data_IF_361844981207
#
_entry.id   IF_361844981207
#
_cell.length_a   1.000
_cell.length_b   1.000
_cell.length_c   1.000
_cell.angle_alpha   90.00
_cell.angle_beta   90.00
_cell.angle_gamma   90.00
#
_symmetry.space_group_name_H-M   'P 1'
#
loop_
_entity.id
_entity.type
_entity.pdbx_description
1 polymer ?
#
# COMPACT_ATOMS: atom_id res chain seq x y z
N UNK A 1 -36.09 -8.06 20.43
CA UNK A 1 -35.49 -7.03 19.43
C UNK A 1 -33.80 -7.23 19.46
N UNK A 2 -33.48 -7.31 18.16
CA UNK A 2 -32.36 -8.02 17.50
C UNK A 2 -31.09 -7.05 18.06
N UNK A 3 -29.75 -7.11 18.69
CA UNK A 3 -28.94 -6.75 18.70
C UNK A 3 -28.12 -8.04 18.36
N UNK A 4 -27.54 -7.96 16.93
CA UNK A 4 -26.54 -9.38 16.77
C UNK A 4 -25.60 -8.83 15.74
N UNK A 5 -24.53 -7.10 16.24
CA UNK A 5 -23.63 -7.01 15.75
C UNK A 5 -22.61 -7.89 15.96
N UNK A 6 -22.41 -8.40 14.40
CA UNK A 6 -21.35 -9.64 13.99
C UNK A 6 -19.83 -8.97 13.88
N UNK A 7 -19.41 -9.82 15.29
CA UNK A 7 -18.28 -9.30 15.93
C UNK A 7 -17.03 -10.48 14.71
N UNK A 8 -16.08 -9.14 14.42
CA UNK A 8 -14.88 -9.04 13.37
C UNK A 8 -13.93 -10.45 14.19
N UNK A 9 -13.75 -11.42 13.74
CA UNK A 9 -13.00 -12.32 13.93
C UNK A 9 -12.07 -13.13 12.58
N UNK A 10 -10.95 -12.22 12.81
CA UNK A 10 -10.24 -12.76 11.98
C UNK A 10 -9.16 -13.83 12.39
N UNK A 11 -9.34 -14.82 12.06
CA UNK A 11 -8.26 -16.12 12.59
C UNK A 11 -6.87 -16.10 11.94
N UNK A 12 -5.97 -15.48 12.65
CA UNK A 12 -4.91 -15.53 12.60
C UNK A 12 -3.72 -16.47 13.75
N UNK A 13 -3.63 -17.44 13.08
CA UNK A 13 -2.23 -18.85 13.73
C UNK A 13 -2.10 -19.60 12.78
N UNK A 14 -1.07 -20.03 12.24
CA UNK A 14 -0.80 -20.87 11.54
C UNK A 14 -0.08 -20.85 10.00
N UNK A 15 0.27 -19.94 9.63
CA UNK A 15 1.50 -20.12 8.35
C UNK A 15 2.98 -19.23 8.76
N UNK A 16 3.43 -19.97 9.86
CA UNK A 16 4.55 -19.39 10.13
C UNK A 16 5.90 -19.65 9.55
N UNK A 17 5.95 -20.79 8.89
CA UNK A 17 7.32 -21.17 8.85
C UNK A 17 7.90 -22.14 7.27
N UNK A 18 7.50 -20.27 6.21
CA UNK A 18 7.78 -20.58 4.79
C UNK A 18 8.70 -19.00 4.37
N UNK A 19 9.18 -18.72 5.50
CA UNK A 19 9.96 -17.44 5.36
C UNK A 19 11.54 -17.54 5.47
N UNK A 20 12.01 -17.82 4.50
CA UNK A 20 13.23 -17.64 4.20
C UNK A 20 13.95 -16.76 2.74
N UNK A 21 15.07 -15.91 3.41
CA UNK A 21 15.82 -15.23 2.94
C UNK A 21 15.43 -13.90 2.14
N UNK A 22 15.38 -12.87 3.18
CA UNK A 22 15.71 -11.31 3.38
C UNK A 22 15.27 -10.60 4.20
N UNK A 23 15.32 -11.20 5.38
CA UNK A 23 14.87 -9.87 6.63
C UNK A 23 15.67 -10.16 7.64
N UNK A 24 15.59 -9.35 9.04
CA UNK A 24 16.24 -8.62 9.87
C UNK A 24 16.80 -10.07 10.87
N UNK A 25 17.53 -10.62 11.21
CA UNK A 25 17.92 -11.91 12.14
C UNK A 25 18.06 -11.46 13.53
N UNK A 26 17.42 -10.52 14.42
CA UNK A 26 17.45 -10.38 15.58
C UNK A 26 15.84 -10.05 16.10
N UNK A 27 16.03 -11.39 16.70
CA UNK A 27 14.64 -12.00 17.35
C UNK A 27 13.89 -10.55 18.05
N UNK A 28 14.71 -9.62 18.56
CA UNK A 28 13.92 -8.57 19.92
C UNK A 28 13.08 -7.66 18.50
N UNK A 29 13.53 -7.70 17.39
CA UNK A 29 12.46 -6.85 16.38
C UNK A 29 11.68 -7.23 15.74
N UNK A 30 11.23 -8.85 16.01
CA UNK A 30 9.98 -9.40 15.17
C UNK A 30 8.38 -8.92 15.48
N UNK A 31 8.56 -8.76 16.87
CA UNK A 31 7.12 -7.84 17.19
C UNK A 31 6.99 -6.49 16.51
N UNK A 32 8.06 -5.76 16.68
CA UNK A 32 8.09 -4.30 15.93
C UNK A 32 7.49 -4.68 14.19
N UNK A 33 8.33 -5.30 13.80
CA UNK A 33 7.66 -5.49 11.98
C UNK A 33 6.58 -6.49 11.59
N UNK A 34 5.76 -7.41 12.79
CA UNK A 34 5.24 -7.80 12.70
C UNK A 34 3.52 -6.85 13.06
N UNK A 35 3.95 -6.16 13.44
CA UNK A 35 3.25 -4.40 13.92
C UNK A 35 3.17 -3.79 12.84
N UNK A 36 4.36 -3.72 11.73
CA UNK A 36 4.50 -2.72 10.80
C UNK A 36 3.59 -3.76 9.39
N UNK A 37 3.18 -4.96 9.57
CA UNK A 37 3.27 -5.47 8.14
C UNK A 37 1.40 -5.53 9.17
N UNK A 38 0.87 -5.64 9.85
CA UNK A 38 -0.41 -5.42 10.40
C UNK A 38 -1.09 -4.14 10.24
N UNK A 39 -0.69 -3.08 10.68
CA UNK A 39 -0.63 -2.01 10.39
C UNK A 39 -0.82 -1.49 8.86
N UNK A 40 0.12 -2.00 7.52
CA UNK A 40 -0.27 -1.86 6.18
C UNK A 40 -1.56 -2.60 5.81
N UNK A 41 -1.62 -4.02 6.48
CA UNK A 41 -2.56 -5.01 5.86
C UNK A 41 -4.12 -4.17 5.71
N UNK A 42 -3.76 -3.54 8.05
CA UNK A 42 -5.20 -3.00 8.40
C UNK A 42 -5.19 -1.98 7.53
N UNK A 43 -4.63 -0.80 6.93
CA UNK A 43 -5.12 0.66 6.12
C UNK A 43 -5.65 -0.06 4.94
N UNK A 44 -5.04 -1.64 4.16
CA UNK A 44 -5.34 -1.76 2.90
C UNK A 44 -6.77 -1.88 3.15
N UNK A 45 -6.94 -2.86 4.18
CA UNK A 45 -8.29 -3.03 4.11
C UNK A 45 -9.87 -2.31 4.12
N UNK A 46 -9.08 -1.03 4.97
CA UNK A 46 -9.94 0.41 5.54
C UNK A 46 -10.25 1.01 4.17
N UNK A 47 -9.30 1.20 2.99
CA UNK A 47 -9.27 1.93 2.06
C UNK A 47 -10.41 0.87 1.12
N UNK A 48 -10.82 -0.23 1.03
CA UNK A 48 -11.81 -0.80 0.67
C UNK A 48 -11.89 -0.97 -0.69
N UNK A 49 -11.04 -1.19 -0.94
CA UNK A 49 -10.58 -0.74 -2.56
C UNK A 49 -9.69 -2.66 -3.11
N UNK A 50 -10.29 -3.63 -1.61
CA UNK A 50 -9.77 -5.08 -2.30
C UNK A 50 -10.82 -6.00 -1.72
N UNK A 51 -10.91 -6.80 -2.20
CA UNK A 51 -11.89 -7.87 -2.10
C UNK A 51 -11.32 -9.11 -2.09
N UNK A 52 -11.59 -10.36 -1.22
CA UNK A 52 -10.87 -11.82 -1.29
C UNK A 52 -12.25 -12.73 -2.50
N UNK A 53 -11.62 -12.76 -3.49
CA UNK A 53 -12.51 -13.48 -4.83
C UNK A 53 -11.39 -15.21 -5.26
N UNK A 54 -12.55 -15.67 -5.31
CA UNK A 54 -11.76 -16.57 -6.40
C UNK A 54 -11.13 -16.43 -7.65
N UNK A 55 -10.02 -17.01 -8.01
CA UNK A 55 -9.49 -16.48 -9.13
C UNK A 55 -10.25 -17.07 -10.47
N UNK A 56 -10.61 -15.90 -11.21
CA UNK A 56 -11.30 -16.46 -12.92
C UNK A 56 -10.40 -17.30 -13.72
N UNK A 57 -11.02 -17.82 -14.55
CA UNK A 57 -10.05 -18.87 -15.27
C UNK A 57 -9.77 -17.95 -16.78
N UNK A 58 -8.38 -18.71 -16.65
CA UNK A 58 -8.10 -17.34 -17.94
C UNK A 58 -7.37 -16.24 -17.47
N UNK A 59 -7.26 -15.85 -16.04
CA UNK A 59 -6.51 -14.56 -15.56
C UNK A 59 -5.50 -15.11 -15.20
N UNK A 60 -4.38 -14.37 -15.45
CA UNK A 60 -2.87 -14.55 -14.47
C UNK A 60 -3.03 -13.53 -13.29
N UNK A 61 -3.17 -14.00 -12.35
CA UNK A 61 -2.84 -13.09 -11.01
C UNK A 61 -1.50 -12.27 -11.36
N UNK A 62 -1.00 -11.02 -10.06
CA UNK A 62 0.22 -10.51 -10.30
C UNK A 62 0.73 -10.92 -8.52
N UNK A 63 1.94 -11.12 -8.57
CA UNK A 63 2.39 -11.84 -7.25
C UNK A 63 2.90 -10.51 -6.56
N UNK A 64 3.01 -10.65 -5.48
CA UNK A 64 3.35 -9.48 -4.39
C UNK A 64 4.70 -9.75 -3.92
N UNK A 65 5.47 -8.94 -3.09
CA UNK A 65 6.42 -8.95 -1.96
C UNK A 65 6.36 -7.70 -1.36
N UNK A 66 6.77 -8.20 -0.04
CA UNK A 66 7.18 -7.65 0.98
C UNK A 66 8.19 -6.57 1.13
N UNK A 67 7.84 -5.26 1.52
CA UNK A 67 9.21 -4.31 1.36
C UNK A 67 9.35 -3.86 2.59
N UNK A 68 10.06 -4.03 3.45
CA UNK A 68 11.11 -3.74 4.68
C UNK A 68 11.93 -2.54 4.67
N UNK A 69 11.53 -1.33 5.59
CA UNK A 69 12.51 -0.38 5.98
C UNK A 69 12.57 0.39 6.88
N UNK A 70 13.78 0.54 7.75
CA UNK A 70 13.73 1.17 8.64
C UNK A 70 13.69 2.45 8.67
N UNK A 71 13.20 3.75 9.64
CA UNK A 71 13.20 4.94 9.56
C UNK A 71 14.05 5.21 10.88
N UNK A 72 15.07 5.79 10.63
CA UNK A 72 16.12 6.54 11.51
C UNK A 72 15.78 8.09 11.77
N UNK A 73 16.01 8.40 13.10
CA UNK A 73 15.86 10.11 13.08
C UNK A 73 17.11 10.67 13.09
N UNK A 74 17.30 11.58 13.08
CA UNK A 74 18.53 12.91 12.73
C UNK A 74 19.66 11.82 13.50
N UNK A 75 19.56 11.98 15.41
CA UNK A 75 20.52 11.23 16.03
C UNK A 75 20.94 9.79 15.85
N UNK A 76 20.26 9.18 14.89
CA UNK A 76 20.64 7.78 14.24
C UNK A 76 20.13 6.45 15.12
N UNK A 77 18.90 7.11 15.82
CA UNK A 77 18.29 5.88 16.49
C UNK A 77 16.59 5.57 15.94
N UNK A 78 15.94 4.56 15.88
CA UNK A 78 14.98 3.92 14.95
C UNK A 78 14.12 4.60 15.59
N UNK A 79 13.35 5.28 14.82
CA UNK A 79 11.86 5.67 14.40
C UNK A 79 10.94 5.13 14.18
N UNK A 80 10.99 4.40 13.24
CA UNK A 80 9.38 3.59 13.05
C UNK A 80 10.90 2.54 11.72
N UNK A 81 9.62 0.91 12.05
CA UNK A 81 9.95 0.28 11.27
C UNK A 81 8.58 0.37 10.15
N UNK A 82 8.55 -0.07 9.19
CA UNK A 82 7.92 0.10 7.76
C UNK A 82 7.96 -0.93 7.07
N UNK A 83 6.78 -1.30 6.93
CA UNK A 83 6.66 -2.61 6.08
C UNK A 83 5.82 -2.25 4.77
N UNK A 84 5.95 -2.16 3.85
CA UNK A 84 4.57 -1.78 2.38
C UNK A 84 4.74 -3.26 1.63
N UNK A 85 3.47 -3.32 1.75
CA UNK A 85 2.86 -4.85 0.30
C UNK A 85 3.21 -3.80 -0.88
N UNK A 86 4.12 -4.51 -2.01
CA UNK A 86 4.38 -3.56 -3.27
C UNK A 86 3.55 -5.31 -4.38
N UNK A 87 3.13 -4.53 -5.21
CA UNK A 87 2.77 -5.77 -6.43
C UNK A 87 3.91 -5.62 -7.57
N UNK A 88 3.99 -6.92 -7.90
CA UNK A 88 5.65 -7.49 -8.76
C UNK A 88 4.64 -7.05 -10.32
N UNK A 89 4.66 -5.47 -10.40
CA UNK A 89 3.86 -5.51 -11.80
C UNK A 89 4.70 -5.67 -12.97
N UNK A 90 6.04 -5.49 -12.93
CA UNK A 90 6.75 -6.23 -14.29
C UNK A 90 6.56 -6.98 -14.80
N UNK A 91 5.35 -8.09 -14.83
CA UNK A 91 4.85 -9.15 -15.55
C UNK A 91 3.62 -8.49 -16.29
N UNK A 92 3.28 -7.25 -16.22
CA UNK A 92 2.56 -6.54 -16.93
C UNK A 92 2.56 -5.91 -18.23
N UNK A 93 1.72 -6.24 -19.04
CA UNK A 93 2.30 -6.02 -20.80
C UNK A 93 1.38 -5.20 -20.99
N UNK A 94 1.67 -3.72 -20.97
CA UNK A 94 0.99 -2.84 -21.87
C UNK A 94 -0.40 -3.11 -22.90
N UNK A 95 -0.98 -2.60 -23.48
CA UNK A 95 -2.16 -2.65 -24.25
C UNK A 95 -2.64 -4.06 -24.19
N UNK A 96 -2.36 -4.86 -22.47
CA UNK A 96 -3.44 -6.00 -22.62
C UNK A 96 -3.44 -6.33 -20.91
N UNK A 97 -2.82 -5.36 -20.07
CA UNK A 97 -3.06 -5.64 -18.37
C UNK A 97 -3.02 -3.95 -18.05
N UNK A 98 -2.67 -2.83 -18.83
CA UNK A 98 -2.32 -1.64 -18.57
C UNK A 98 -2.67 -0.34 -19.47
N UNK A 99 -3.50 0.39 -19.97
CA UNK A 99 -3.86 1.26 -21.00
C UNK A 99 -2.98 2.75 -20.93
N UNK A 100 -3.25 2.70 -19.20
CA UNK A 100 -2.54 4.65 -19.27
C UNK A 100 -1.57 4.17 -18.13
N UNK A 101 -0.23 5.13 -18.73
CA UNK A 101 0.88 5.36 -17.61
C UNK A 101 1.17 6.38 -16.88
N UNK A 102 0.22 7.22 -17.32
CA UNK A 102 1.03 8.68 -17.07
C UNK A 102 -0.16 9.32 -15.68
N UNK A 103 1.24 9.23 -15.40
CA UNK A 103 0.80 10.31 -13.71
C UNK A 103 0.64 11.82 -14.06
N UNK A 104 -0.06 12.71 -13.94
CA UNK A 104 -0.12 14.28 -13.94
C UNK A 104 0.97 14.78 -12.94
N UNK A 105 2.16 15.06 -13.97
CA UNK A 105 3.26 15.93 -12.70
C UNK A 105 3.20 17.13 -13.53
N UNK A 106 2.56 17.97 -12.17
CA UNK A 106 2.74 19.54 -12.61
C UNK A 106 4.17 20.09 -12.80
N UNK A 107 4.20 20.67 -14.30
CA UNK A 107 5.36 21.61 -14.04
C UNK A 107 5.83 22.51 -13.21
N UNK A 108 7.27 22.41 -12.73
CA UNK A 108 7.83 23.48 -11.98
C UNK A 108 7.15 24.92 -12.00
N UNK A 109 7.45 25.25 -13.65
CA UNK A 109 7.25 26.38 -14.08
C UNK A 109 5.53 26.56 -13.68
N UNK A 110 4.66 25.84 -13.90
CA UNK A 110 3.31 26.43 -13.81
C UNK A 110 3.23 26.62 -11.92
N UNK A 111 3.32 25.85 -11.07
CA UNK A 111 3.79 26.40 -9.71
C UNK A 111 4.23 27.81 -9.85
N UNK A 112 5.29 27.96 -10.33
CA UNK A 112 5.70 29.40 -10.08
C UNK A 112 5.32 30.83 -10.39
N UNK A 113 4.28 29.94 -11.96
CA UNK A 113 3.64 31.19 -12.18
C UNK A 113 2.61 31.66 -11.15
N UNK A 114 1.91 30.38 -10.38
CA UNK A 114 0.83 30.60 -9.50
C UNK A 114 1.58 31.47 -8.40
N UNK A 115 2.28 30.80 -7.87
CA UNK A 115 3.09 31.85 -7.38
C UNK A 115 3.42 33.09 -7.31
N UNK A 116 4.00 33.32 -8.40
CA UNK A 116 3.80 34.76 -8.88
C UNK A 116 3.27 35.62 -8.87
N UNK A 117 1.96 35.44 -9.45
CA UNK A 117 0.34 36.02 -9.34
C UNK A 117 -0.18 36.03 -7.89
N UNK A 118 0.33 35.16 -7.06
CA UNK A 118 -0.63 34.72 -5.60
C UNK A 118 0.55 36.31 -4.89
N UNK A 119 1.62 36.47 -5.52
CA UNK A 119 2.53 37.37 -4.38
C UNK A 119 2.54 39.00 -5.17
N UNK A 120 1.96 38.97 -6.71
CA UNK A 120 1.87 39.91 -6.95
C UNK A 120 0.44 40.45 -6.89
N UNK A 121 -0.66 40.01 -5.88
CA UNK A 121 -1.96 40.12 -5.98
C UNK A 121 -2.10 39.92 -4.27
N UNK A 122 -1.46 39.96 -3.75
CA UNK A 122 -1.25 39.87 -2.14
C UNK A 122 -2.60 38.45 -1.69
N UNK A 123 -2.11 37.78 -2.45
CA UNK A 123 -2.89 36.40 -1.91
C UNK A 123 -2.29 35.39 -1.08
N UNK A 124 -2.95 34.96 -0.42
CA UNK A 124 -2.07 33.65 0.73
C UNK A 124 -3.16 32.31 -0.30
N UNK A 125 -1.38 31.88 -0.12
CA UNK A 125 -1.66 30.31 -0.64
C UNK A 125 -1.59 29.24 0.05
N UNK A 126 -2.54 28.11 0.47
CA UNK A 126 -2.51 27.38 1.08
C UNK A 126 -2.32 25.91 0.57
N UNK A 127 -1.17 25.24 0.99
CA UNK A 127 -0.71 23.92 0.45
C UNK A 127 -1.41 22.63 1.89
N UNK A 128 -2.09 22.19 0.38
CA UNK A 128 -3.13 20.86 1.41
C UNK A 128 -1.79 19.42 0.45
N UNK A 129 -1.32 18.54 1.36
CA UNK A 129 -0.56 17.46 1.04
C UNK A 129 -2.27 16.00 1.23
N UNK A 130 -2.42 15.90 0.34
CA UNK A 130 -3.50 14.81 0.28
C UNK A 130 -2.91 13.86 0.19
N UNK A 131 -2.52 12.48 1.62
CA UNK A 131 -2.48 11.38 1.74
C UNK A 131 -2.99 10.49 1.13
N UNK A 132 -2.32 9.75 0.46
CA UNK A 132 -2.61 8.50 -0.49
C UNK A 132 -3.72 8.95 -1.65
N UNK A 133 -2.92 9.97 -2.28
CA UNK A 133 -3.85 10.64 -3.80
C UNK A 133 -4.13 9.54 -4.65
N UNK A 134 -2.80 8.80 -4.96
CA UNK A 134 -3.13 7.59 -6.02
C UNK A 134 -4.32 6.94 -5.58
N UNK A 135 -4.27 6.57 -4.59
CA UNK A 135 -5.93 5.36 -4.45
C UNK A 135 -7.76 5.97 -4.88
N UNK A 136 -7.05 7.45 -4.59
CA UNK A 136 -8.88 8.00 -5.70
C UNK A 136 -8.47 8.59 -6.68
N UNK A 137 -7.71 7.80 -7.63
CA UNK A 137 -8.20 7.88 -9.12
C UNK A 137 -8.98 6.35 -9.47
N UNK A 138 -9.78 7.01 -10.11
CA UNK A 138 -10.63 5.06 -10.54
C UNK A 138 -9.74 4.70 -11.64
N UNK A 139 -10.05 3.14 -10.89
CA UNK A 139 -9.17 2.43 -12.05
C UNK A 139 -10.56 1.51 -13.05
N UNK A 140 -10.01 1.98 -14.54
CA UNK A 140 -10.93 0.95 -15.15
C UNK A 140 -10.21 -0.67 -15.17
N UNK A 141 -9.46 -1.19 -14.79
CA UNK A 141 -9.13 -2.45 -14.50
C UNK A 141 -9.00 -3.09 -13.56
N UNK A 142 -9.26 -4.38 -13.63
CA UNK A 142 -9.65 -5.30 -12.27
C UNK A 142 -8.06 -5.77 -12.46
N UNK A 143 -7.66 -5.26 -10.95
CA UNK A 143 -6.28 -6.38 -10.93
C UNK A 143 -6.70 -7.38 -10.37
N UNK A 144 -6.12 -8.55 -10.17
CA UNK A 144 -5.99 -10.08 -9.14
C UNK A 144 -4.68 -10.21 -8.74
N UNK A 145 -4.78 -10.30 -7.47
CA UNK A 145 -3.25 -10.65 -6.86
C UNK A 145 -2.98 -11.84 -6.13
N UNK A 146 -2.53 -12.59 -6.36
CA UNK A 146 -1.97 -13.93 -5.21
C UNK A 146 -2.04 -13.10 -3.41
N UNK A 147 -2.24 -13.90 -2.69
CA UNK A 147 -2.67 -13.49 -1.23
C UNK A 147 -0.96 -13.44 -1.16
N UNK A 148 -0.34 -12.23 -0.13
CA UNK A 148 0.67 -12.35 0.21
C UNK A 148 1.53 -13.59 0.78
N UNK A 149 3.08 -13.30 0.86
CA UNK A 149 3.45 -14.97 1.43
C UNK A 149 3.37 -14.82 3.06
N UNK A 150 2.99 -15.58 3.44
CA UNK A 150 2.21 -15.33 5.51
C UNK A 150 1.56 -14.77 5.61
N UNK A 151 0.74 -14.41 5.06
CA UNK A 151 -0.94 -14.41 4.86
C UNK A 151 -1.94 -15.07 4.12
N UNK A 152 -1.66 -16.53 4.17
CA UNK A 152 -3.06 -17.04 3.71
C UNK A 152 -4.13 -16.75 4.78
N UNK A 153 -5.41 -16.24 3.92
CA UNK A 153 -6.92 -16.20 5.00
C UNK A 153 -7.44 -17.70 3.98
N UNK A 154 -8.06 -18.89 4.89
CA UNK A 154 -8.46 -19.89 4.57
C UNK A 154 -10.03 -19.14 4.08
N UNK A 155 -10.11 -19.70 3.79
CA UNK A 155 -11.92 -19.40 3.25
C UNK A 155 -12.90 -20.10 4.43
#
# INVERSE_FOLDING_TARGET
MNNNVASSSVYMLESFDLWHETEPQRSSERTSWKDAIKSELDSIMQNHTWELVDLPPGIKPLNSKWIFKWKMKVDGTIDKYKARLVIKGYRQKEDLDYFDTFSPVSRITSIRMILAIAALRNLEVHQMDVKKTFLNGDLDEKIYIVQPEGHVVPR
#
